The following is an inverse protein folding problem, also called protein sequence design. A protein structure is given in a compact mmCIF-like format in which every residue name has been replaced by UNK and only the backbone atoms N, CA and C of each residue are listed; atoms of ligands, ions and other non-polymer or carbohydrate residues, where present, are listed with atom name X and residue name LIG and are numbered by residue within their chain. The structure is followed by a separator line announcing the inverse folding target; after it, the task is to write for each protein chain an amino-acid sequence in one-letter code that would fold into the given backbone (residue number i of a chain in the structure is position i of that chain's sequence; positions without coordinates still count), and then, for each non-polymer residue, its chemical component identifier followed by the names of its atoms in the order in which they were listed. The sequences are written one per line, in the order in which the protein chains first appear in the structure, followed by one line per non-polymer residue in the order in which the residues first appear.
data_IF_163988099368
#
_entry.id   IF_163988099368
#
_cell.length_a   1.000
_cell.length_b   1.000
_cell.length_c   1.000
_cell.angle_alpha   90.00
_cell.angle_beta   90.00
_cell.angle_gamma   90.00
#
_symmetry.space_group_name_H-M   'P 1'
#
loop_
_entity.id
_entity.type
_entity.pdbx_description
1 polymer ?
#
# COMPACT_ATOMS: atom_id res chain seq x y z
N UNK A 1 -19.53 3.23 30.75
CA UNK A 1 -18.91 2.34 29.60
C UNK A 1 -18.25 2.63 28.45
N UNK A 2 -17.32 1.96 28.40
CA UNK A 2 -16.13 2.79 27.37
C UNK A 2 -15.22 2.51 28.30
N UNK A 3 -14.05 1.65 28.75
CA UNK A 3 -13.28 0.78 28.64
C UNK A 3 -12.14 0.76 27.42
N UNK A 4 -11.08 1.12 27.57
CA UNK A 4 -9.92 0.22 26.81
C UNK A 4 -8.78 1.70 26.60
N UNK A 5 -7.61 1.39 27.54
CA UNK A 5 -6.58 2.22 27.57
C UNK A 5 -5.71 1.84 28.19
N UNK A 6 -5.19 1.07 29.12
CA UNK A 6 -4.67 0.73 30.18
C UNK A 6 -4.36 -0.73 29.88
N UNK A 7 -3.41 -1.35 29.44
CA UNK A 7 -2.73 -2.62 29.64
C UNK A 7 -1.21 -2.59 28.76
N UNK A 8 0.06 -1.77 29.21
CA UNK A 8 1.23 -1.87 29.15
C UNK A 8 2.19 -1.12 30.12
N UNK A 9 2.12 -1.22 31.16
CA UNK A 9 2.49 -0.40 32.20
C UNK A 9 3.85 -1.20 33.05
N UNK A 10 4.05 -1.78 32.77
CA UNK A 10 4.87 -3.12 34.19
C UNK A 10 5.79 -3.71 33.81
N UNK A 11 6.57 -3.96 32.85
CA UNK A 11 7.93 -4.47 32.15
C UNK A 11 8.59 -3.41 31.56
N UNK A 12 7.83 -2.34 31.47
CA UNK A 12 8.92 -0.87 30.60
C UNK A 12 9.64 0.27 31.72
N UNK A 13 8.95 -0.43 33.22
CA UNK A 13 9.76 0.31 33.94
C UNK A 13 11.67 0.49 34.04
N UNK A 14 11.91 -0.46 33.08
CA UNK A 14 13.73 -0.85 33.80
C UNK A 14 13.67 0.03 32.06
N UNK A 15 13.49 -1.21 30.87
CA UNK A 15 14.10 -0.25 29.55
C UNK A 15 13.44 0.71 29.50
N UNK A 16 12.77 1.77 29.57
CA UNK A 16 12.44 2.81 29.08
C UNK A 16 12.94 4.17 30.24
N UNK A 17 13.13 3.42 32.07
CA UNK A 17 14.46 4.66 32.65
C UNK A 17 15.57 3.84 32.01
N UNK A 18 16.06 3.00 31.70
CA UNK A 18 17.50 2.99 31.31
C UNK A 18 17.66 3.91 29.55
N UNK A 19 16.57 4.11 29.17
CA UNK A 19 16.82 5.14 27.69
C UNK A 19 16.35 6.61 28.30
N UNK A 20 15.64 7.10 29.39
CA UNK A 20 15.44 8.42 29.81
C UNK A 20 16.63 8.67 30.38
N UNK A 21 17.49 7.91 31.27
CA UNK A 21 18.84 8.31 31.90
C UNK A 21 19.38 8.32 30.73
N UNK A 22 19.99 7.65 29.89
CA UNK A 22 20.39 8.38 28.44
C UNK A 22 20.38 9.17 27.77
N UNK A 23 18.99 9.18 27.44
CA UNK A 23 18.04 11.00 27.17
C UNK A 23 18.63 12.18 27.97
N UNK A 24 18.62 12.10 29.35
CA UNK A 24 19.20 13.00 29.91
C UNK A 24 20.85 13.36 29.87
N UNK A 25 21.65 11.96 29.54
CA UNK A 25 23.20 12.12 29.24
C UNK A 25 23.48 13.19 27.71
N UNK A 26 22.34 13.02 26.86
CA UNK A 26 23.42 12.90 25.81
C UNK A 26 22.69 14.76 25.13
N UNK A 27 22.76 15.17 26.17
CA UNK A 27 22.48 17.06 26.10
C UNK A 27 21.50 17.57 25.10
N UNK A 28 21.74 18.76 24.52
CA UNK A 28 20.86 19.45 23.72
C UNK A 28 20.74 18.88 22.34
N UNK A 29 21.50 18.07 21.83
CA UNK A 29 21.76 17.74 20.69
C UNK A 29 20.81 16.55 20.48
N UNK A 30 19.69 16.01 21.41
CA UNK A 30 18.76 15.14 21.36
C UNK A 30 17.43 15.90 20.99
N UNK A 31 17.15 16.70 21.16
CA UNK A 31 15.83 17.63 20.92
C UNK A 31 15.60 17.14 19.66
N UNK A 32 16.76 17.85 18.58
CA UNK A 32 16.64 17.81 17.24
C UNK A 32 16.51 16.73 16.47
N UNK A 33 17.40 15.37 17.21
CA UNK A 33 17.10 13.99 16.71
C UNK A 33 15.58 13.51 17.10
N UNK A 34 15.05 13.61 17.85
CA UNK A 34 13.60 13.11 18.38
C UNK A 34 12.74 14.08 17.55
N UNK A 35 12.56 15.24 17.80
CA UNK A 35 11.95 15.68 16.67
C UNK A 35 11.84 15.44 15.17
N UNK A 36 13.03 14.97 14.40
CA UNK A 36 13.54 14.56 12.71
C UNK A 36 12.33 13.15 13.01
N UNK A 37 12.82 12.32 13.89
CA UNK A 37 12.70 11.10 14.24
C UNK A 37 10.62 11.01 14.14
N UNK A 38 10.34 11.78 14.62
CA UNK A 38 8.48 11.90 14.66
C UNK A 38 8.32 12.04 13.28
N UNK A 39 8.91 13.42 12.61
CA UNK A 39 8.81 13.76 11.01
C UNK A 39 8.74 12.28 10.84
N UNK A 40 9.97 11.86 10.61
CA UNK A 40 10.20 10.63 9.47
C UNK A 40 9.19 9.63 9.67
N UNK A 41 8.82 9.15 10.72
CA UNK A 41 7.41 8.33 11.29
C UNK A 41 6.15 8.93 11.12
N UNK A 42 5.90 9.97 10.92
CA UNK A 42 4.50 10.71 10.09
C UNK A 42 4.69 10.54 8.92
N UNK A 43 5.91 10.51 7.99
CA UNK A 43 5.75 10.74 5.99
C UNK A 43 5.90 9.09 6.39
N UNK A 44 6.48 8.16 7.13
CA UNK A 44 6.69 6.71 7.19
C UNK A 44 4.85 6.64 6.94
N UNK A 45 4.10 6.56 7.90
CA UNK A 45 2.76 6.55 8.08
C UNK A 45 2.37 6.85 7.12
N UNK A 46 2.42 7.99 7.20
CA UNK A 46 1.32 8.69 5.29
C UNK A 46 1.92 7.77 4.05
N UNK A 47 2.93 7.60 4.03
CA UNK A 47 3.42 6.23 2.82
C UNK A 47 2.93 4.92 3.11
N UNK A 48 2.58 4.80 4.29
CA UNK A 48 2.32 3.60 4.47
C UNK A 48 0.37 3.69 3.94
N UNK A 49 -0.02 4.67 4.95
CA UNK A 49 -1.40 4.61 4.58
C UNK A 49 -1.68 4.86 2.80
N UNK A 50 -0.99 5.64 2.27
CA UNK A 50 -1.22 5.98 0.99
C UNK A 50 -0.99 4.24 -0.19
N UNK A 51 -0.25 3.39 0.38
CA UNK A 51 0.16 1.97 -0.02
C UNK A 51 -0.79 0.60 -0.03
N UNK A 52 -1.41 1.16 1.45
CA UNK A 52 -2.75 0.22 1.55
C UNK A 52 -3.86 0.97 1.11
N UNK A 53 -4.52 2.21 1.21
CA UNK A 53 -5.48 2.87 0.50
C UNK A 53 -5.69 2.43 -0.89
N UNK A 54 -4.00 2.82 -1.69
CA UNK A 54 -4.06 2.52 -3.25
C UNK A 54 -3.58 0.98 -3.52
N UNK A 55 -3.25 0.30 -2.71
CA UNK A 55 -3.37 -0.98 -3.14
C UNK A 55 -4.16 -2.26 -2.94
N UNK A 56 -5.13 -1.98 -1.67
CA UNK A 56 -6.38 -2.85 -1.60
C UNK A 56 -7.06 -3.37 -2.39
N UNK A 57 -6.78 -3.75 -3.35
CA UNK A 57 -7.78 -4.91 -4.33
C UNK A 57 -7.02 -6.22 -3.77
N UNK A 58 -8.12 -7.29 -3.68
CA UNK A 58 -8.09 -8.60 -3.30
C UNK A 58 -8.17 -8.66 -5.16
N UNK A 59 -6.13 -9.14 -5.17
CA UNK A 59 -5.40 -9.10 -5.89
C UNK A 59 -5.95 -10.94 -6.79
N UNK A 60 -6.33 -11.45 -5.36
CA UNK A 60 -6.66 -12.97 -6.24
C UNK A 60 -8.03 -13.00 -6.70
N UNK A 61 -8.95 -12.12 -5.96
CA UNK A 61 -10.35 -12.24 -6.19
C UNK A 61 -10.72 -11.34 -7.64
N UNK A 62 -9.32 -10.40 -8.23
CA UNK A 62 -9.81 -9.74 -9.28
C UNK A 62 -9.00 -10.92 -10.32
N UNK A 63 -8.08 -11.58 -10.15
CA UNK A 63 -7.25 -12.30 -11.12
C UNK A 63 -8.30 -13.29 -11.32
N UNK A 64 -9.09 -13.76 -10.56
CA UNK A 64 -9.90 -15.22 -10.72
C UNK A 64 -11.21 -14.79 -11.82
N UNK A 65 -11.91 -13.58 -11.59
CA UNK A 65 -12.71 -12.78 -12.19
C UNK A 65 -12.64 -12.13 -13.84
N UNK A 66 -11.47 -11.81 -13.34
CA UNK A 66 -10.63 -11.60 -15.05
C UNK A 66 -10.49 -13.03 -15.71
N UNK A 67 -9.64 -13.81 -15.26
CA UNK A 67 -9.42 -15.30 -16.35
C UNK A 67 -10.69 -15.92 -16.75
N UNK A 68 -11.99 -15.30 -16.23
CA UNK A 68 -13.14 -15.92 -15.89
C UNK A 68 -13.28 -15.38 -17.13
N UNK A 69 -13.72 -14.11 -17.69
CA UNK A 69 -14.20 -13.74 -18.89
C UNK A 69 -13.01 -13.90 -20.22
N UNK A 70 -11.49 -13.86 -19.55
CA UNK A 70 -10.90 -14.40 -21.04
C UNK A 70 -10.81 -15.51 -21.75
N UNK A 71 -11.26 -16.53 -20.79
CA UNK A 71 -11.62 -18.06 -21.13
C UNK A 71 -12.73 -18.22 -21.73
N UNK A 72 -13.62 -17.47 -21.22
CA UNK A 72 -15.42 -17.27 -22.12
C UNK A 72 -14.82 -16.49 -23.57
N UNK A 73 -13.82 -16.28 -23.56
CA UNK A 73 -13.69 -15.14 -25.36
C UNK A 73 -13.69 -13.78 -25.42
N UNK A 74 -14.43 -13.48 -24.28
CA UNK A 74 -14.84 -12.10 -24.62
C UNK A 74 -14.52 -10.87 -24.08
N UNK A 75 -13.75 -10.48 -24.50
CA UNK A 75 -12.72 -9.51 -24.35
C UNK A 75 -13.75 -8.28 -24.23
N UNK A 76 -14.33 -7.71 -24.46
CA UNK A 76 -15.14 -6.79 -23.76
C UNK A 76 -15.75 -6.49 -22.41
N UNK A 77 -16.41 -8.08 -22.02
CA UNK A 77 -16.66 -8.32 -20.84
C UNK A 77 -15.77 -8.00 -20.07
N UNK A 78 -14.08 -8.59 -20.07
CA UNK A 78 -12.90 -8.70 -19.35
C UNK A 78 -12.78 -7.37 -19.18
N UNK A 79 -12.45 -6.14 -20.25
CA UNK A 79 -12.33 -4.70 -20.12
C UNK A 79 -13.11 -4.00 -19.11
N UNK A 80 -14.93 -4.29 -19.33
CA UNK A 80 -15.80 -4.02 -18.24
C UNK A 80 -15.81 -4.61 -16.95
N UNK A 81 -15.57 -5.79 -16.32
CA UNK A 81 -15.19 -5.90 -15.45
C UNK A 81 -13.79 -5.05 -14.71
N UNK A 82 -12.69 -5.09 -15.51
CA UNK A 82 -11.85 -4.32 -15.13
C UNK A 82 -12.00 -3.00 -14.80
N UNK A 83 -12.95 -2.23 -15.37
CA UNK A 83 -13.25 -1.02 -15.33
C UNK A 83 -14.45 -1.05 -14.42
N UNK A 84 -14.86 -1.23 -14.08
CA UNK A 84 -15.99 -1.88 -12.68
C UNK A 84 -15.03 -1.86 -11.59
N UNK A 85 -13.91 -1.67 -11.32
CA UNK A 85 -12.72 -2.19 -10.14
C UNK A 85 -11.95 -0.78 -9.76
N UNK A 86 -11.84 -0.49 -8.42
CA UNK A 86 -11.06 0.59 -8.30
C UNK A 86 -9.92 0.75 -8.84
N UNK A 87 -9.77 1.97 -9.43
CA UNK A 87 -8.30 2.62 -10.14
C UNK A 87 -7.07 2.06 -9.50
N UNK A 88 -6.01 1.11 -9.50
CA UNK A 88 -5.35 0.81 -8.64
C UNK A 88 -4.25 0.43 -10.02
N UNK A 89 -3.02 0.35 -9.40
CA UNK A 89 -2.09 0.43 -10.61
C UNK A 89 -2.38 -0.99 -11.62
N UNK A 90 -1.85 -1.79 -10.71
CA UNK A 90 -2.51 -3.30 -11.34
C UNK A 90 -4.10 -3.41 -12.25
N UNK A 91 -4.79 -2.92 -12.15
CA UNK A 91 -5.83 -2.60 -12.79
C UNK A 91 -5.99 -1.63 -14.13
N UNK A 92 -5.25 -0.20 -14.14
CA UNK A 92 -4.65 0.77 -15.32
C UNK A 92 -3.81 -0.44 -16.45
N UNK A 93 -2.93 -1.36 -15.72
CA UNK A 93 -2.10 -1.55 -16.41
C UNK A 93 -2.78 -3.09 -17.32
N UNK A 94 -3.61 -3.20 -16.58
CA UNK A 94 -4.44 -4.67 -17.31
C UNK A 94 -5.71 -4.08 -18.07
N UNK A 95 -6.16 -3.15 -18.20
CA UNK A 95 -7.05 -2.30 -18.76
C UNK A 95 -6.21 -2.21 -20.32
N UNK A 96 -5.02 -1.51 -19.93
CA UNK A 96 -4.11 -0.80 -20.90
C UNK A 96 -3.82 -1.93 -21.48
N UNK A 97 -2.88 -3.10 -21.25
CA UNK A 97 -2.81 -4.43 -22.26
C UNK A 97 -4.21 -5.05 -22.77
N UNK A 98 -5.02 -5.40 -22.51
CA UNK A 98 -6.74 -5.59 -22.38
C UNK A 98 -7.19 -4.76 -23.92
N UNK A 99 -6.99 -3.60 -24.02
CA UNK A 99 -7.76 -2.81 -25.49
C UNK A 99 -6.34 -2.34 -26.10
N UNK A 100 -5.48 -3.30 -26.12
CA UNK A 100 -4.72 -3.25 -27.38
C UNK A 100 -4.03 -5.06 -27.54
N UNK A 101 -5.11 -6.00 -27.19
CA UNK A 101 -4.80 -7.37 -27.65
C UNK A 101 -5.10 -7.26 -29.09
N UNK A 102 -5.88 -6.64 -29.96
CA UNK A 102 -6.18 -6.74 -31.00
C UNK A 102 -5.32 -5.99 -31.87
N UNK A 103 -4.32 -5.42 -31.27
CA UNK A 103 -3.26 -4.66 -32.31
C UNK A 103 -2.02 -5.62 -32.37
N UNK A 104 -1.88 -6.42 -31.48
CA UNK A 104 -0.58 -7.66 -31.33
C UNK A 104 0.40 -7.70 -30.41
N UNK A 105 0.99 -8.40 -30.10
CA UNK A 105 1.91 -8.79 -28.67
C UNK A 105 2.59 -7.38 -28.42
N UNK A 106 3.66 -6.84 -29.61
CA UNK A 106 4.14 -5.98 -28.94
C UNK A 106 3.93 -4.61 -28.55
N UNK A 107 2.48 -4.13 -29.09
CA UNK A 107 1.51 -2.85 -28.81
C UNK A 107 0.59 -3.35 -27.61
N UNK A 108 0.90 -5.07 -27.18
CA UNK A 108 0.15 -4.62 -25.85
C UNK A 108 1.38 -4.91 -24.23
N UNK A 109 2.63 -5.01 -24.93
CA UNK A 109 3.61 -4.71 -24.35
C UNK A 109 3.90 -3.44 -23.84
N UNK A 110 4.18 -2.75 -24.94
CA UNK A 110 4.01 -1.15 -25.08
C UNK A 110 3.19 -0.26 -23.87
N UNK A 111 1.90 -0.95 -24.35
CA UNK A 111 0.62 -0.18 -23.64
C UNK A 111 1.05 -0.94 -22.10
N UNK A 112 1.45 -2.08 -22.20
CA UNK A 112 1.73 -2.39 -20.09
C UNK A 112 2.96 -1.50 -19.55
N UNK A 113 3.86 -1.51 -20.09
CA UNK A 113 4.91 -0.83 -19.93
C UNK A 113 5.02 1.10 -19.74
N UNK A 114 3.93 1.46 -20.58
CA UNK A 114 3.65 3.12 -20.53
C UNK A 114 2.55 3.23 -19.08
N UNK A 115 2.31 2.17 -19.07
CA UNK A 115 0.75 2.50 -18.00
C UNK A 115 0.96 2.10 -16.22
#
# INVERSE_FOLDING_TARGET
MFAAAEASGSEELGFFGSLAKRFEGGGWGMYPITVCLIFFIAITIDRFYALFMKGSINKEAFMRGLKKHIYAGDLDKAISYVAGQKPTPLTVVVKAGLMNVPKGDAEVQAAMDEA
#
